data_IF_498378280021
#
_entry.id   IF_498378280021
#
_cell.length_a   1.000
_cell.length_b   1.000
_cell.length_c   1.000
_cell.angle_alpha   90.00
_cell.angle_beta   90.00
_cell.angle_gamma   90.00
#
_symmetry.space_group_name_H-M   'P 1'
#
loop_
_entity.id
_entity.type
_entity.pdbx_description
1 polymer ?
#
# COMPACT_ATOMS: atom_id res chain seq x y z
N UNK A 1 -22.05 -31.36 -22.80
CA UNK A 1 -21.06 -30.49 -21.99
C UNK A 1 -21.27 -31.43 -20.74
N UNK A 2 -20.85 -32.44 -20.06
CA UNK A 2 -20.96 -33.52 -19.56
C UNK A 2 -20.95 -32.38 -17.77
N UNK A 3 -21.87 -33.35 -16.61
CA UNK A 3 -21.83 -33.09 -15.89
C UNK A 3 -21.37 -33.20 -14.77
N UNK A 4 -20.52 -33.99 -15.05
CA UNK A 4 -18.92 -34.36 -14.28
C UNK A 4 -18.00 -33.11 -14.59
N UNK A 5 -18.03 -32.83 -15.70
CA UNK A 5 -16.70 -31.53 -16.48
C UNK A 5 -17.42 -30.01 -15.34
N UNK A 6 -18.66 -30.06 -15.16
CA UNK A 6 -18.55 -28.86 -14.39
C UNK A 6 -18.75 -28.91 -12.63
N UNK A 7 -18.89 -30.22 -12.13
CA UNK A 7 -17.98 -30.27 -10.68
C UNK A 7 -17.06 -30.23 -10.75
N UNK A 8 -15.96 -30.76 -11.73
CA UNK A 8 -14.87 -30.97 -11.30
C UNK A 8 -14.13 -29.17 -11.77
N UNK A 9 -14.68 -28.07 -12.04
CA UNK A 9 -14.59 -26.66 -12.28
C UNK A 9 -14.82 -26.36 -11.20
N UNK A 10 -15.98 -26.93 -10.92
CA UNK A 10 -16.67 -26.24 -9.49
C UNK A 10 -15.85 -26.25 -8.38
N UNK A 11 -15.50 -27.44 -7.83
CA UNK A 11 -14.65 -27.99 -6.95
C UNK A 11 -13.44 -27.74 -6.90
N UNK A 12 -12.75 -26.93 -8.00
CA UNK A 12 -11.43 -26.79 -8.09
C UNK A 12 -11.50 -24.95 -8.30
N UNK A 13 -12.24 -24.82 -8.10
CA UNK A 13 -12.42 -23.70 -7.92
C UNK A 13 -12.62 -22.65 -6.86
N UNK A 14 -13.85 -23.86 -6.07
CA UNK A 14 -13.64 -23.18 -4.45
C UNK A 14 -12.34 -24.11 -3.86
N UNK A 15 -11.84 -24.81 -4.27
CA UNK A 15 -10.16 -25.20 -3.73
C UNK A 15 -9.51 -24.02 -3.82
N UNK A 16 -9.68 -22.98 -4.70
CA UNK A 16 -8.90 -22.17 -4.65
C UNK A 16 -9.24 -20.34 -3.84
N UNK A 17 -10.62 -20.64 -3.62
CA UNK A 17 -11.20 -18.89 -3.31
C UNK A 17 -11.41 -19.26 -1.69
N UNK A 18 -11.86 -20.43 -0.93
CA UNK A 18 -11.86 -21.29 -0.01
C UNK A 18 -10.56 -20.60 1.26
N UNK A 19 -9.47 -20.70 0.94
CA UNK A 19 -8.14 -20.59 1.53
C UNK A 19 -8.42 -19.01 1.55
N UNK A 20 -8.15 -17.90 0.26
CA UNK A 20 -8.19 -16.82 0.25
C UNK A 20 -9.50 -16.74 1.47
N UNK A 21 -10.60 -16.95 1.73
CA UNK A 21 -11.29 -16.18 2.07
C UNK A 21 -11.10 -16.17 3.69
N UNK A 22 -10.93 -17.35 3.63
CA UNK A 22 -10.62 -17.88 5.08
C UNK A 22 -9.35 -16.80 5.81
N UNK A 23 -8.11 -16.36 4.78
CA UNK A 23 -7.21 -16.03 5.00
C UNK A 23 -7.70 -14.37 5.70
N UNK A 24 -8.15 -13.57 4.87
CA UNK A 24 -9.09 -12.55 4.61
C UNK A 24 -9.84 -12.29 6.14
N UNK A 25 -10.35 -12.96 6.43
CA UNK A 25 -11.56 -13.30 7.47
C UNK A 25 -10.29 -13.67 9.01
N UNK A 26 -9.42 -14.59 8.80
CA UNK A 26 -8.65 -14.55 9.85
C UNK A 26 -7.59 -12.96 10.07
N UNK A 27 -7.25 -12.73 9.30
CA UNK A 27 -6.39 -11.11 9.11
C UNK A 27 -7.15 -10.07 9.42
N UNK A 28 -8.21 -9.86 9.23
CA UNK A 28 -9.64 -8.93 9.72
C UNK A 28 -10.10 -9.81 11.08
N UNK A 29 -9.74 -10.18 11.53
CA UNK A 29 -10.13 -10.71 13.14
C UNK A 29 -9.36 -10.90 14.14
N UNK A 30 -7.70 -10.94 13.25
CA UNK A 30 -6.76 -10.80 14.41
C UNK A 30 -5.92 -9.03 14.41
N UNK A 31 -6.17 -8.68 13.18
CA UNK A 31 -5.78 -7.15 13.15
C UNK A 31 -7.08 -6.19 14.05
N UNK A 32 -8.38 -6.13 13.81
CA UNK A 32 -9.31 -5.65 14.70
C UNK A 32 -9.73 -5.74 15.59
N UNK A 33 -9.23 -6.87 16.43
CA UNK A 33 -9.20 -7.38 17.89
C UNK A 33 -7.98 -6.46 18.58
N UNK A 34 -7.01 -6.55 17.82
CA UNK A 34 -5.53 -5.33 18.66
C UNK A 34 -6.14 -3.95 18.03
N UNK A 35 -6.42 -3.73 17.43
CA UNK A 35 -6.90 -2.37 16.72
C UNK A 35 -8.26 -1.93 18.33
N UNK A 36 -8.74 -2.83 18.06
CA UNK A 36 -10.44 -2.61 19.41
C UNK A 36 -9.08 -2.21 20.76
N UNK A 37 -8.46 -3.67 20.56
CA UNK A 37 -7.61 -3.41 22.06
C UNK A 37 -7.47 -1.75 22.51
N UNK A 38 -6.13 -1.54 21.60
CA UNK A 38 -5.79 -0.45 21.28
C UNK A 38 -6.63 0.53 21.78
N UNK A 39 -7.90 0.85 20.62
CA UNK A 39 -9.00 2.16 21.47
C UNK A 39 -9.17 2.34 22.50
N UNK A 40 -9.40 0.79 22.98
CA UNK A 40 -10.28 0.68 24.58
C UNK A 40 -8.99 0.94 25.59
N UNK A 41 -8.08 0.61 25.68
CA UNK A 41 -6.73 1.11 26.37
C UNK A 41 -5.97 2.18 26.56
N UNK A 42 -6.32 3.04 25.30
CA UNK A 42 -5.63 4.51 24.89
C UNK A 42 -4.90 4.57 24.68
N UNK A 43 -4.02 3.41 24.29
CA UNK A 43 -2.68 3.58 24.21
C UNK A 43 -2.36 4.05 22.56
N UNK A 44 -1.65 5.05 22.53
CA UNK A 44 -1.63 6.51 21.58
C UNK A 44 0.31 6.07 21.15
N UNK A 45 0.51 5.19 20.45
CA UNK A 45 1.27 5.19 19.95
C UNK A 45 2.43 6.58 19.49
N UNK A 46 1.45 7.22 18.77
CA UNK A 46 2.02 8.67 17.43
C UNK A 46 0.62 9.46 17.33
N UNK A 47 0.87 10.76 17.01
CA UNK A 47 -0.61 11.62 16.79
C UNK A 47 -1.09 11.54 15.65
N UNK A 48 -0.39 10.49 14.83
CA UNK A 48 -0.55 10.42 13.19
C UNK A 48 -2.41 9.95 13.49
N UNK A 49 -2.84 9.18 14.30
CA UNK A 49 -4.52 8.48 14.33
C UNK A 49 -4.84 9.93 14.47
N UNK A 50 -4.56 11.06 15.54
CA UNK A 50 -5.76 12.31 15.39
C UNK A 50 -5.31 12.85 14.31
N UNK A 51 -3.96 13.10 13.44
CA UNK A 51 -4.09 13.96 12.07
C UNK A 51 -4.99 13.60 11.39
N UNK A 52 -5.00 12.13 11.21
CA UNK A 52 -5.94 11.15 9.97
C UNK A 52 -7.41 11.84 10.42
N UNK A 53 -7.74 11.33 11.76
CA UNK A 53 -9.11 11.66 12.19
C UNK A 53 -9.25 13.00 11.63
N UNK A 54 -9.19 13.77 11.85
CA UNK A 54 -9.16 15.75 11.82
C UNK A 54 -9.39 15.62 9.73
N UNK A 55 -8.77 15.02 9.08
CA UNK A 55 -8.57 14.71 7.89
C UNK A 55 -9.58 13.99 7.34
N UNK A 56 -9.95 13.12 7.84
CA UNK A 56 -11.28 12.42 7.45
C UNK A 56 -12.44 13.39 7.74
N UNK A 57 -12.49 13.86 8.95
CA UNK A 57 -13.62 14.60 9.58
C UNK A 57 -14.01 15.92 8.33
N UNK A 58 -12.72 16.45 7.76
CA UNK A 58 -12.64 17.50 6.77
C UNK A 58 -13.33 16.55 5.41
N UNK A 59 -12.47 16.45 4.98
CA UNK A 59 -12.92 15.28 3.63
C UNK A 59 -14.51 14.96 4.06
N UNK A 60 -14.88 14.24 5.37
CA UNK A 60 -16.94 13.64 5.07
C UNK A 60 -17.46 14.70 4.95
N UNK A 61 -17.32 16.34 5.03
CA UNK A 61 -17.85 17.54 4.42
C UNK A 61 -17.69 17.63 3.56
N UNK A 62 -16.53 16.93 2.67
CA UNK A 62 -16.26 17.47 1.14
C UNK A 62 -15.47 18.96 1.08
N UNK A 63 -14.58 19.27 2.60
CA UNK A 63 -13.98 20.53 2.40
C UNK A 63 -12.49 19.85 2.89
N UNK A 64 -11.41 20.70 2.50
CA UNK A 64 -10.08 20.92 2.57
C UNK A 64 -9.58 20.79 4.14
N UNK A 65 -8.47 19.43 3.51
CA UNK A 65 -8.11 18.80 4.88
C UNK A 65 -7.30 19.27 5.84
N UNK A 66 -8.24 20.15 6.55
CA UNK A 66 -7.15 21.22 7.60
C UNK A 66 -7.38 20.66 8.82
N UNK A 67 -5.80 20.69 9.22
CA UNK A 67 -5.50 19.63 10.86
C UNK A 67 -5.00 20.28 11.91
N UNK A 68 -6.26 20.98 12.58
CA UNK A 68 -5.78 22.14 13.61
C UNK A 68 -4.84 21.78 15.01
N UNK A 69 -4.88 20.30 14.76
CA UNK A 69 -3.86 19.88 15.72
C UNK A 69 -1.96 19.94 15.46
N UNK A 70 -1.75 20.16 13.99
CA UNK A 70 -0.40 20.63 13.52
C UNK A 70 -0.61 21.65 13.53
N UNK A 71 -1.39 22.76 13.57
CA UNK A 71 -1.15 24.74 14.07
C UNK A 71 -2.68 25.00 12.67
N UNK A 72 -2.98 26.36 13.12
CA UNK A 72 -3.75 27.11 12.68
C UNK A 72 -3.66 26.94 10.98
N UNK A 73 -5.08 26.23 10.19
CA UNK A 73 -4.93 26.36 9.01
C UNK A 73 -3.92 25.45 8.13
N UNK A 74 -3.53 24.51 8.74
CA UNK A 74 -2.89 23.63 7.56
C UNK A 74 -3.47 22.78 7.34
N UNK A 75 -3.08 22.86 6.08
CA UNK A 75 -3.28 21.95 5.03
C UNK A 75 -2.72 20.32 5.10
N UNK A 76 -3.01 19.54 5.53
CA UNK A 76 -2.33 18.23 5.23
C UNK A 76 -1.77 17.50 4.03
N UNK A 77 -2.31 18.08 3.14
CA UNK A 77 -2.23 18.16 1.66
C UNK A 77 -0.93 18.81 0.89
N UNK A 78 -0.31 19.85 1.84
CA UNK A 78 0.78 20.37 1.75
C UNK A 78 2.19 19.78 2.20
N UNK A 79 1.47 19.18 3.05
CA UNK A 79 2.81 17.80 4.29
C UNK A 79 3.31 16.33 3.35
N UNK A 80 2.13 16.14 3.40
CA UNK A 80 2.01 14.67 2.35
C UNK A 80 0.79 14.34 1.29
N UNK A 81 1.21 14.33 0.08
CA UNK A 81 0.30 13.93 -0.76
C UNK A 81 -0.67 12.98 -0.87
N UNK A 82 -1.52 13.26 -0.59
CA UNK A 82 -2.25 11.52 -0.22
C UNK A 82 -3.85 11.72 -0.07
N UNK A 83 -4.74 12.76 -1.62
CA UNK A 83 -5.93 12.25 -2.04
C UNK A 83 -6.64 11.53 -2.24
N UNK A 84 -6.05 10.00 -1.84
CA UNK A 84 -6.93 8.72 -1.37
C UNK A 84 -8.07 8.57 -0.30
N UNK A 85 -6.88 9.81 0.58
CA UNK A 85 -8.17 9.63 1.78
C UNK A 85 -9.14 10.00 1.87
N UNK A 86 -9.73 11.15 0.59
CA UNK A 86 -11.09 11.17 0.08
C UNK A 86 -11.56 10.07 0.76
N UNK A 87 -11.52 8.94 0.08
CA UNK A 87 -12.56 7.73 0.33
C UNK A 87 -12.49 7.68 1.91
N UNK A 88 -11.74 7.79 2.23
CA UNK A 88 -12.00 7.60 4.06
C UNK A 88 -13.00 8.24 4.67
N UNK A 89 -12.89 9.66 3.77
CA UNK A 89 -13.93 10.67 4.50
C UNK A 89 -15.44 10.08 3.89
N UNK A 90 -15.69 9.49 2.92
CA UNK A 90 -16.83 8.72 3.00
C UNK A 90 -17.40 7.15 3.85
N UNK A 91 -16.38 7.09 4.63
CA UNK A 91 -17.11 6.56 5.53
C UNK A 91 -17.03 6.48 6.79
N UNK A 92 -15.94 7.90 6.92
CA UNK A 92 -16.11 8.45 8.18
C UNK A 92 -17.35 8.82 8.35
N UNK A 93 -18.10 9.61 7.33
CA UNK A 93 -18.96 10.25 7.30
C UNK A 93 -20.76 9.53 8.36
N UNK A 94 -20.94 8.38 7.89
CA UNK A 94 -21.01 6.88 8.82
C UNK A 94 -21.01 6.68 9.93
N UNK A 95 -19.53 6.65 10.24
CA UNK A 95 -18.78 6.26 11.24
C UNK A 95 -17.92 6.93 11.72
N UNK A 96 -18.15 8.46 12.68
CA UNK A 96 -17.55 9.60 12.92
C UNK A 96 -16.42 9.07 14.14
N UNK A 97 -15.44 8.25 13.97
CA UNK A 97 -14.62 7.65 14.92
C UNK A 97 -12.92 7.82 14.59
N UNK A 98 -11.88 7.68 15.35
CA UNK A 98 -10.95 7.48 15.04
C UNK A 98 -10.91 5.50 15.31
N UNK A 99 -11.34 4.87 15.64
CA UNK A 99 -11.87 3.25 15.64
C UNK A 99 -12.14 3.07 14.07
N UNK A 100 -12.79 3.97 13.09
CA UNK A 100 -13.41 3.44 11.95
C UNK A 100 -12.28 3.46 10.93
N UNK A 101 -11.06 4.82 10.97
CA UNK A 101 -9.54 4.46 10.39
C UNK A 101 -8.70 3.11 10.92
N UNK A 102 -8.72 2.77 11.58
CA UNK A 102 -8.11 1.38 12.32
C UNK A 102 -8.70 0.47 11.56
N UNK A 103 -9.89 0.16 11.91
CA UNK A 103 -10.76 -0.69 11.18
C UNK A 103 -10.22 -1.24 9.50
N UNK A 104 -10.96 0.67 8.98
CA UNK A 104 -10.22 0.41 7.62
C UNK A 104 -8.83 0.20 7.10
N UNK A 105 -7.82 0.98 7.42
CA UNK A 105 -6.70 0.08 8.05
C UNK A 105 -6.48 -1.46 7.82
N UNK A 106 -7.24 -1.91 8.92
CA UNK A 106 -7.03 -3.78 8.89
C UNK A 106 -7.93 -4.13 8.04
N UNK A 107 -8.96 -4.05 7.53
CA UNK A 107 -9.60 -4.16 6.06
C UNK A 107 -8.82 -4.46 4.96
N UNK A 108 -8.21 -3.25 4.64
CA UNK A 108 -7.37 -2.97 3.60
C UNK A 108 -5.91 -4.23 3.73
N UNK A 109 -5.25 -4.09 4.76
CA UNK A 109 -4.04 -5.05 5.03
C UNK A 109 -4.95 -6.44 4.48
N UNK A 110 -5.65 -6.96 5.88
CA UNK A 110 -6.61 -7.98 5.22
C UNK A 110 -7.34 -8.42 4.11
N UNK A 111 -7.79 -7.62 3.36
CA UNK A 111 -8.39 -7.91 1.80
C UNK A 111 -6.84 -8.26 1.00
N UNK A 112 -6.12 -7.27 1.27
CA UNK A 112 -4.88 -7.28 0.52
C UNK A 112 -4.05 -9.41 0.23
N UNK A 113 -4.60 -10.27 1.23
CA UNK A 113 -3.91 -11.37 1.04
C UNK A 113 -4.72 -12.46 0.19
N UNK A 114 -6.16 -11.47 -0.08
CA UNK A 114 -6.96 -12.25 -1.29
C UNK A 114 -6.37 -13.12 -2.60
N UNK A 115 -5.92 -12.07 -3.49
CA UNK A 115 -4.96 -11.85 -4.75
C UNK A 115 -3.95 -13.50 -4.63
N UNK A 116 -2.98 -13.11 -3.58
CA UNK A 116 -2.22 -13.58 -3.99
C UNK A 116 -2.23 -15.35 -2.78
N UNK A 117 -2.93 -15.26 -2.18
CA UNK A 117 -3.35 -16.77 -1.40
C UNK A 117 -4.39 -17.27 -2.73
N UNK A 118 -5.10 -16.61 -3.32
CA UNK A 118 -6.19 -17.24 -4.31
C UNK A 118 -4.90 -17.70 -5.94
N UNK A 119 -4.37 -16.51 -5.53
CA UNK A 119 -2.94 -17.51 -6.72
C UNK A 119 -2.33 -18.70 -6.19
N UNK A 120 -1.64 -18.39 -5.43
CA UNK A 120 -0.84 -19.62 -4.83
C UNK A 120 -1.75 -20.63 -4.60
N UNK A 121 -3.16 -21.05 -4.30
CA UNK A 121 -4.19 -21.72 -4.23
C UNK A 121 -4.27 -22.22 -5.52
N UNK A 122 -4.37 -21.54 -6.78
CA UNK A 122 -4.30 -22.02 -7.42
C UNK A 122 -3.48 -22.87 -8.78
N UNK A 123 -2.07 -22.36 -8.12
CA UNK A 123 -0.67 -22.93 -8.86
C UNK A 123 -0.73 -24.50 -8.04
N UNK A 124 -0.29 -24.29 -6.70
CA UNK A 124 0.10 -25.21 -6.31
C UNK A 124 -0.97 -25.98 -5.18
N UNK A 125 -1.96 -25.76 -5.36
CA UNK A 125 -3.26 -26.10 -4.15
C UNK A 125 -3.45 -25.74 -3.64
N UNK A 126 -4.30 -26.11 -2.75
CA UNK A 126 -5.67 -25.31 -1.55
C UNK A 126 -4.41 -25.42 -0.15
N UNK A 127 -3.92 -26.13 0.24
CA UNK A 127 -3.12 -26.48 1.00
C UNK A 127 -1.70 -25.73 1.20
N UNK A 128 -0.76 -25.51 0.35
CA UNK A 128 0.37 -24.69 0.28
C UNK A 128 -0.83 -23.11 0.24
N UNK A 129 -1.79 -22.90 -0.17
CA UNK A 129 -2.43 -21.61 -0.73
C UNK A 129 -2.95 -21.25 0.92
N UNK A 130 -3.85 -22.12 1.80
CA UNK A 130 -3.36 -21.96 3.20
C UNK A 130 -2.41 -21.31 4.22
N UNK A 131 -1.42 -22.27 3.65
CA UNK A 131 0.26 -21.62 4.41
C UNK A 131 0.49 -20.38 3.75
N UNK A 132 0.61 -19.74 2.85
CA UNK A 132 1.28 -18.96 2.38
C UNK A 132 -0.31 -17.99 2.80
N UNK A 133 -1.27 -17.83 3.14
CA UNK A 133 -2.29 -17.31 3.87
C UNK A 133 -1.80 -16.54 5.39
N UNK A 134 -1.60 -18.18 5.70
CA UNK A 134 -0.94 -18.04 7.74
C UNK A 134 -0.25 -16.70 7.42
N UNK A 135 0.83 -17.48 6.99
CA UNK A 135 2.08 -16.83 7.12
C UNK A 135 1.88 -15.03 6.45
N UNK A 136 1.36 -14.75 5.50
CA UNK A 136 1.07 -13.25 5.04
C UNK A 136 0.46 -12.67 5.98
N UNK A 137 -0.75 -13.52 6.76
CA UNK A 137 -1.44 -12.25 7.59
C UNK A 137 -0.95 -12.41 8.96
N UNK A 138 0.02 -13.18 8.94
CA UNK A 138 0.52 -13.06 10.70
C UNK A 138 2.30 -12.76 10.37
N UNK A 139 3.01 -11.63 8.91
CA UNK A 139 3.41 -10.96 8.93
C UNK A 139 3.96 -10.37 9.86
N UNK A 140 5.33 -10.37 10.23
CA UNK A 140 5.71 -9.22 11.03
C UNK A 140 5.38 -7.68 10.56
N UNK A 141 5.79 -7.44 9.57
CA UNK A 141 5.82 -6.46 9.01
C UNK A 141 4.27 -5.71 9.13
N UNK A 142 2.82 -6.17 8.90
CA UNK A 142 1.72 -6.32 8.87
C UNK A 142 1.34 -5.34 10.50
N UNK A 143 1.59 -6.95 11.61
CA UNK A 143 1.54 -6.24 12.66
C UNK A 143 1.97 -4.88 13.82
N UNK A 144 3.50 -4.88 12.68
CA UNK A 144 3.95 -3.65 12.97
C UNK A 144 3.07 -2.58 12.53
N UNK A 145 2.73 -2.52 11.36
CA UNK A 145 1.93 -1.66 10.72
C UNK A 145 0.83 -1.65 11.59
N UNK A 146 -0.29 -2.56 11.75
CA UNK A 146 -1.64 -2.32 13.04
C UNK A 146 -0.86 -1.94 14.05
N UNK A 147 0.19 -1.95 14.68
CA UNK A 147 0.26 -1.80 16.04
C UNK A 147 0.83 -0.07 15.96
N UNK A 148 1.61 0.40 14.61
CA UNK A 148 1.36 1.87 14.69
C UNK A 148 0.15 2.49 14.44
N UNK A 149 -0.55 2.18 14.22
CA UNK A 149 -2.42 3.17 13.71
C UNK A 149 -2.27 3.16 12.87
N UNK A 150 -3.13 3.90 12.12
CA UNK A 150 -4.03 4.33 10.85
C UNK A 150 -2.55 5.22 10.28
N UNK A 151 -2.28 4.31 9.18
CA UNK A 151 -1.42 5.44 8.29
C UNK A 151 -1.65 5.14 6.85
N UNK A 152 -1.64 6.61 5.72
CA UNK A 152 -2.04 6.64 4.61
C UNK A 152 -1.85 5.19 3.55
N UNK A 153 -0.62 4.92 3.46
CA UNK A 153 0.37 3.85 3.06
C UNK A 153 -0.36 1.95 3.00
N UNK A 154 -1.78 2.13 3.89
CA UNK A 154 -2.13 1.20 4.06
C UNK A 154 -2.95 0.68 2.64
N UNK A 155 -3.71 1.89 2.07
CA UNK A 155 -4.51 1.66 0.68
C UNK A 155 -3.68 1.26 -0.21
N UNK A 156 -2.01 1.15 -0.04
CA UNK A 156 -1.30 0.65 -0.57
C UNK A 156 -0.94 -0.25 -0.70
N UNK A 157 -1.44 -1.40 0.20
CA UNK A 157 -0.93 -2.74 0.36
C UNK A 157 -2.13 -3.47 -0.68
N UNK A 158 -3.54 -3.21 -0.26
CA UNK A 158 -4.32 -4.14 -1.39
C UNK A 158 -3.80 -3.48 -2.82
N UNK A 159 -3.86 -2.77 -3.15
CA UNK A 159 -3.29 -2.18 -4.92
C UNK A 159 -2.24 -2.90 -5.24
N UNK A 160 -0.91 -2.51 -4.37
CA UNK A 160 0.58 -3.72 -4.52
C UNK A 160 -0.04 -5.21 -4.56
N UNK A 161 -0.82 -5.82 -3.93
CA UNK A 161 -1.41 -7.18 -3.89
C UNK A 161 -2.17 -7.61 -5.11
N UNK A 162 -3.03 -7.00 -5.61
CA UNK A 162 -3.79 -7.25 -7.27
C UNK A 162 -2.66 -6.86 -8.14
N UNK A 163 -2.04 -6.00 -7.96
CA UNK A 163 -0.60 -5.93 -9.27
C UNK A 163 0.05 -6.93 -9.15
N UNK A 164 0.45 -7.26 -7.94
CA UNK A 164 1.85 -8.52 -8.22
C UNK A 164 0.85 -9.53 -8.60
N UNK A 165 0.02 -10.08 -8.37
CA UNK A 165 -1.35 -11.26 -8.95
C UNK A 165 -1.29 -11.27 -10.22
N UNK A 166 -1.25 -10.23 -10.69
CA UNK A 166 -1.61 -9.41 -11.95
C UNK A 166 -0.26 -9.94 -12.97
N UNK A 167 0.82 -9.57 -12.40
CA UNK A 167 2.04 -9.97 -13.13
C UNK A 167 2.46 -10.94 -12.78
N UNK A 168 2.50 -11.89 -11.89
CA UNK A 168 2.51 -13.64 -11.84
C UNK A 168 1.71 -14.19 -13.21
N UNK A 169 0.33 -13.69 -13.36
CA UNK A 169 -0.44 -13.92 -14.56
C UNK A 169 -0.37 -13.38 -15.93
N UNK A 170 0.67 -12.69 -15.74
CA UNK A 170 0.92 -12.01 -17.41
C UNK A 170 0.02 -10.87 -17.51
N UNK A 171 -0.86 -10.35 -16.98
CA UNK A 171 -1.46 -9.52 -17.09
C UNK A 171 -0.97 -7.84 -16.83
N UNK A 172 -0.48 -7.49 -17.76
CA UNK A 172 0.00 -6.01 -18.11
C UNK A 172 -0.43 -5.20 -17.85
N UNK A 173 -2.22 -5.19 -17.91
CA UNK A 173 -2.56 -3.62 -18.06
C UNK A 173 -3.48 -3.88 -16.69
N UNK A 174 -3.77 -5.43 -16.45
CA UNK A 174 -4.51 -4.97 -15.01
C UNK A 174 -3.20 -4.50 -13.99
N UNK A 175 -1.70 -5.01 -13.95
CA UNK A 175 -0.82 -4.36 -13.33
C UNK A 175 -0.57 -3.14 -13.36
N UNK A 176 -0.71 -2.43 -14.71
CA UNK A 176 -0.97 -0.59 -14.52
C UNK A 176 -1.96 -0.42 -14.16
N UNK A 177 -3.24 -0.61 -13.96
CA UNK A 177 -4.41 -0.62 -13.56
C UNK A 177 -4.45 -0.25 -12.05
N UNK A 178 -4.28 -1.53 -11.32
CA UNK A 178 -3.63 -1.69 -10.01
C UNK A 178 -2.53 -1.01 -9.52
N UNK A 179 -2.03 -0.61 -10.48
CA UNK A 179 -0.33 0.23 -9.68
C UNK A 179 -0.90 1.63 -9.88
N UNK A 180 -1.57 2.52 -11.02
CA UNK A 180 -2.00 3.46 -11.21
C UNK A 180 -2.61 4.63 -10.02
N UNK A 181 -3.38 3.80 -9.44
CA UNK A 181 -3.82 4.92 -7.95
C UNK A 181 -2.90 4.44 -6.69
N UNK A 182 -1.29 3.83 -6.87
CA UNK A 182 -0.38 4.56 -6.19
C UNK A 182 -0.28 6.22 -5.75
N UNK A 183 -0.26 6.86 -6.80
CA UNK A 183 0.26 7.97 -6.86
C UNK A 183 -0.31 9.15 -5.93
N UNK A 184 -1.80 8.92 -5.69
CA UNK A 184 -2.83 9.42 -5.00
C UNK A 184 -2.86 8.71 -3.67
N UNK A 185 -1.86 7.81 -2.87
CA UNK A 185 -1.31 7.24 -1.58
C UNK A 185 -0.80 7.90 -0.98
N UNK A 186 0.35 8.53 -1.75
CA UNK A 186 1.93 8.90 -1.10
C UNK A 186 2.48 9.63 -2.20
N UNK A 187 3.18 10.99 -2.18
CA UNK A 187 4.09 11.13 -3.16
C UNK A 187 5.16 10.59 -3.78
N UNK A 188 6.13 9.93 -3.02
CA UNK A 188 6.53 8.96 -3.17
C UNK A 188 6.26 7.78 -4.17
N UNK A 189 5.46 7.11 -4.23
CA UNK A 189 4.79 6.00 -4.71
C UNK A 189 5.08 6.39 -6.01
N UNK A 190 4.70 7.46 -6.52
CA UNK A 190 5.03 7.73 -8.25
C UNK A 190 6.30 7.50 -8.47
N UNK A 191 7.33 7.08 -8.16
CA UNK A 191 8.73 6.46 -8.29
C UNK A 191 8.42 4.91 -8.68
N UNK A 192 7.85 4.66 -7.33
CA UNK A 192 7.08 2.76 -7.59
C UNK A 192 6.44 2.82 -8.78
N UNK A 193 5.37 3.24 -9.25
CA UNK A 193 4.71 3.36 -10.29
C UNK A 193 5.33 3.33 -12.16
N UNK A 194 6.62 4.03 -11.31
CA UNK A 194 7.55 4.37 -12.60
C UNK A 194 8.63 2.88 -12.41
N UNK A 195 8.81 2.38 -11.49
CA UNK A 195 9.77 0.98 -11.58
C UNK A 195 9.02 0.31 -12.22
N UNK A 196 7.51 0.08 -11.61
CA UNK A 196 6.97 -0.78 -12.31
C UNK A 196 6.53 -0.86 -13.86
N UNK A 197 6.18 0.41 -14.29
CA UNK A 197 6.13 0.46 -15.57
C UNK A 197 7.92 0.42 -16.48
N UNK A 198 8.44 0.77 -15.98
CA UNK A 198 10.21 0.00 -16.34
C UNK A 198 10.45 -1.63 -16.44
N UNK A 199 10.02 -2.04 -15.42
CA UNK A 199 9.95 -3.46 -14.98
C UNK A 199 9.04 -4.30 -16.43
N UNK A 200 8.05 -3.43 -16.64
CA UNK A 200 7.13 -4.30 -17.40
C UNK A 200 7.67 -4.33 -19.01
N UNK A 201 8.28 -2.65 -19.42
CA UNK A 201 9.06 -2.15 -20.66
C UNK A 201 9.92 -3.58 -20.96
N UNK A 202 10.94 -3.72 -19.96
CA UNK A 202 11.78 -4.66 -20.03
C UNK A 202 11.17 -5.89 -20.15
N UNK A 203 10.61 -6.47 -19.66
CA UNK A 203 9.76 -7.71 -19.91
C UNK A 203 9.02 -7.90 -21.54
N UNK A 204 8.43 -6.56 -21.45
CA UNK A 204 7.93 -6.77 -22.90
C UNK A 204 8.65 -6.48 -24.22
N UNK A 205 10.00 -6.11 -24.06
CA UNK A 205 10.96 -5.47 -24.88
C UNK A 205 11.14 -6.22 -26.79
N UNK A 206 10.13 -7.22 -26.90
CA UNK A 206 10.86 -8.04 -27.60
C UNK A 206 9.33 -7.25 -28.53
N UNK A 207 8.70 -6.95 -28.26
CA UNK A 207 7.25 -6.53 -29.23
C UNK A 207 6.89 -5.05 -28.54
N UNK A 208 6.86 -4.26 -29.70
CA UNK A 208 6.56 -2.93 -29.74
C UNK A 208 5.40 -2.97 -28.70
N UNK A 209 4.18 -2.88 -28.75
CA UNK A 209 3.33 -2.65 -28.01
C UNK A 209 3.55 -2.80 -26.07
N UNK A 210 4.06 -4.13 -26.26
CA UNK A 210 4.34 -4.54 -24.63
C UNK A 210 5.68 -3.76 -24.37
N UNK A 211 6.43 -3.10 -25.28
CA UNK A 211 7.28 -2.21 -24.87
C UNK A 211 6.74 -0.76 -24.00
N UNK A 212 6.26 -0.42 -25.02
CA UNK A 212 5.29 1.27 -25.34
C UNK A 212 4.95 1.73 -24.13
N UNK A 213 3.37 0.95 -24.08
CA UNK A 213 2.15 1.14 -23.01
C UNK A 213 3.38 1.46 -21.75
N UNK A 214 4.06 0.40 -21.06
CA UNK A 214 4.53 0.24 -19.77
C UNK A 214 5.26 1.27 -19.51
N UNK A 215 6.50 2.04 -20.88
CA UNK A 215 6.92 2.86 -20.47
C UNK A 215 6.39 4.30 -20.76
N UNK A 216 5.31 4.44 -21.18
CA UNK A 216 4.89 5.54 -21.25
C UNK A 216 4.22 5.77 -19.51
N UNK A 217 3.25 4.66 -19.16
CA UNK A 217 3.37 4.49 -17.56
C UNK A 217 4.33 4.41 -16.68
N UNK A 218 5.30 4.11 -17.44
CA UNK A 218 6.75 4.88 -16.13
C UNK A 218 7.11 6.49 -16.64
N UNK A 219 6.87 7.09 -17.52
CA UNK A 219 6.84 8.28 -17.66
C UNK A 219 5.58 8.98 -16.65
N UNK A 220 4.57 8.45 -16.63
CA UNK A 220 3.43 8.83 -16.04
C UNK A 220 4.14 8.80 -14.45
N UNK A 221 4.07 7.78 -14.11
CA UNK A 221 4.86 7.66 -12.60
C UNK A 221 6.25 9.30 -12.10
N UNK A 222 7.01 8.95 -13.14
CA UNK A 222 7.96 10.08 -13.03
C UNK A 222 7.16 11.20 -12.76
N UNK A 223 6.67 11.83 -13.98
CA UNK A 223 5.85 12.58 -13.80
C UNK A 223 4.90 12.80 -13.12
N UNK A 224 4.00 12.49 -12.16
CA UNK A 224 3.27 12.12 -10.73
C UNK A 224 4.27 12.35 -10.10
N UNK A 225 5.17 12.05 -9.30
CA UNK A 225 6.18 12.36 -8.22
C UNK A 225 6.91 13.82 -8.51
N UNK A 226 7.00 14.57 -9.95
CA UNK A 226 7.95 15.61 -10.06
C UNK A 226 6.25 16.65 -9.96
N UNK A 227 5.41 16.49 -10.57
CA UNK A 227 4.39 17.35 -10.22
C UNK A 227 3.65 17.51 -8.95
N UNK A 228 3.82 16.52 -8.20
CA UNK A 228 3.36 16.15 -6.51
C UNK A 228 4.52 16.99 -5.74
N UNK A 229 5.32 16.82 -6.04
CA UNK A 229 7.00 17.16 -5.15
C UNK A 229 7.20 18.79 -5.70
N UNK A 230 6.55 19.33 -6.73
CA UNK A 230 7.69 20.55 -7.04
C UNK A 230 6.23 21.05 -7.09
N UNK A 231 4.94 21.39 -7.42
CA UNK A 231 3.84 22.00 -7.69
C UNK A 231 2.65 21.67 -6.51
N UNK A 232 2.50 20.44 -6.67
CA UNK A 232 1.05 20.41 -5.20
C UNK A 232 1.52 21.08 -4.21
N UNK A 233 2.72 19.79 -3.57
CA UNK A 233 2.93 20.26 -1.87
C UNK A 233 2.76 21.86 -1.67
N UNK A 234 3.67 22.30 -2.43
CA UNK A 234 4.07 23.81 -2.46
C UNK A 234 2.87 24.47 -2.25
N UNK A 235 2.23 24.07 -3.32
CA UNK A 235 1.26 24.91 -3.37
C UNK A 235 0.09 24.76 -2.39
N UNK A 236 -0.07 23.56 -1.57
CA UNK A 236 -0.65 23.74 -0.43
C UNK A 236 -0.30 23.54 1.09
N UNK A 237 0.79 23.85 0.95
CA UNK A 237 1.62 24.50 2.39
C UNK A 237 1.97 25.68 2.32
N UNK A 238 1.75 26.35 3.87
CA UNK A 238 1.71 27.83 3.71
C UNK A 238 2.65 28.40 3.55
N UNK A 239 3.88 27.61 3.93
CA UNK A 239 5.40 28.65 3.49
C UNK A 239 5.67 28.44 1.97
N UNK A 240 4.86 27.58 1.17
CA UNK A 240 4.81 27.86 -0.32
C UNK A 240 6.51 26.64 -0.68
N UNK A 241 6.82 25.93 1.01
CA UNK A 241 7.78 24.96 0.25
C UNK A 241 7.54 23.61 1.44
N UNK A 242 7.99 22.50 0.50
CA UNK A 242 8.10 21.11 1.09
C UNK A 242 8.95 20.77 2.19
N UNK A 243 8.42 20.42 3.23
CA UNK A 243 9.23 20.64 4.62
C UNK A 243 10.47 19.39 4.46
N UNK A 244 9.98 18.48 3.74
CA UNK A 244 11.16 16.81 2.96
C UNK A 244 11.91 17.21 2.08
N UNK A 245 12.20 18.42 1.57
CA UNK A 245 12.41 18.61 0.07
C UNK A 245 14.10 18.38 0.24
N UNK A 246 14.35 17.50 -0.62
CA UNK A 246 15.86 16.99 -0.84
C UNK A 246 16.82 18.03 -0.37
N UNK A 247 16.46 19.29 -0.95
CA UNK A 247 17.75 20.19 -0.55
C UNK A 247 18.31 21.00 0.91
N UNK A 248 17.91 19.87 1.54
CA UNK A 248 18.63 19.86 3.11
C UNK A 248 18.56 21.28 3.57
N UNK A 249 17.49 22.53 3.56
CA UNK A 249 17.39 23.09 4.31
C UNK A 249 16.84 23.35 5.49
N UNK A 250 16.70 22.43 6.02
CA UNK A 250 16.04 21.89 7.44
C UNK A 250 17.51 21.65 8.18
N UNK A 251 17.88 22.49 9.13
CA UNK A 251 19.25 22.74 9.98
C UNK A 251 19.39 21.15 10.76
N UNK A 252 19.65 20.38 9.93
CA UNK A 252 20.28 18.87 10.26
C UNK A 252 21.72 18.86 10.11
N UNK A 253 22.69 19.32 10.34
CA UNK A 253 23.76 18.53 10.07
C UNK A 253 24.21 18.90 8.62
N UNK A 254 25.63 19.02 7.78
CA UNK A 254 25.92 18.93 6.46
C UNK A 254 25.97 17.99 6.25
N UNK A 255 25.12 16.91 6.20
CA UNK A 255 25.64 15.42 6.21
C UNK A 255 24.76 14.40 4.94
N UNK A 256 25.67 14.40 3.62
CA UNK A 256 25.53 14.51 2.19
C UNK A 256 24.25 13.52 2.05
N UNK A 257 23.44 13.84 1.22
CA UNK A 257 22.34 12.63 0.77
C UNK A 257 22.94 11.06 0.64
N UNK A 258 24.16 10.87 0.57
CA UNK A 258 24.66 9.47 -0.02
C UNK A 258 24.97 8.86 1.43
N UNK A 259 25.22 9.31 2.68
CA UNK A 259 25.35 9.61 4.24
C UNK A 259 24.27 9.10 4.88
N UNK A 260 23.43 9.89 4.23
CA UNK A 260 21.92 9.49 4.87
C UNK A 260 21.03 8.50 4.26
N UNK A 261 21.48 7.83 2.87
CA UNK A 261 20.91 6.71 2.19
C UNK A 261 21.58 5.67 2.68
N UNK A 262 23.09 5.69 2.85
CA UNK A 262 23.80 4.74 3.49
C UNK A 262 23.94 4.25 5.21
N UNK A 263 23.70 5.38 6.36
CA UNK A 263 23.42 5.20 7.38
C UNK A 263 22.13 5.52 7.93
N UNK A 264 21.55 4.67 8.81
CA UNK A 264 22.08 3.69 9.56
C UNK A 264 22.10 2.27 9.52
N UNK A 265 23.12 1.43 9.94
CA UNK A 265 23.33 0.08 9.71
C UNK A 265 21.85 -1.04 9.88
N UNK A 266 21.43 -0.41 10.69
CA UNK A 266 19.83 -1.11 10.86
C UNK A 266 19.09 -1.28 9.69
N UNK A 267 18.96 0.05 8.55
CA UNK A 267 18.67 -0.24 6.87
C UNK A 267 19.20 -1.59 6.48
N UNK A 268 20.38 -2.23 6.59
CA UNK A 268 21.05 -3.14 5.73
C UNK A 268 20.43 -4.53 6.56
N UNK A 269 20.39 -4.44 7.93
CA UNK A 269 19.05 -5.68 8.75
C UNK A 269 18.11 -5.71 7.60
N UNK A 270 16.97 -5.26 7.93
CA UNK A 270 15.61 -5.12 7.23
C UNK A 270 15.99 -5.33 5.41
N UNK A 271 16.80 -4.57 4.31
CA UNK A 271 17.48 -5.02 3.54
C UNK A 271 17.46 -6.78 3.17
N UNK A 272 18.46 -6.92 4.10
CA UNK A 272 18.69 -8.13 4.33
C UNK A 272 17.92 -9.02 4.65
N UNK A 273 16.59 -9.25 5.55
CA UNK A 273 15.58 -9.83 5.46
C UNK A 273 14.60 -9.70 4.39
N UNK A 274 14.61 -8.73 3.66
CA UNK A 274 13.70 -8.84 2.51
C UNK A 274 14.42 -9.77 1.55
N UNK A 275 16.06 -9.75 0.95
CA UNK A 275 16.48 -9.90 0.21
C UNK A 275 16.66 -11.96 0.18
N UNK A 276 16.63 -11.82 1.74
CA UNK A 276 16.80 -13.50 2.47
C UNK A 276 15.25 -13.89 2.22
N UNK A 277 14.40 -13.36 2.37
CA UNK A 277 13.04 -13.56 2.45
C UNK A 277 12.37 -13.88 1.02
N UNK A 278 12.84 -12.86 0.01
CA UNK A 278 12.70 -13.29 -1.36
C UNK A 278 13.11 -13.78 -1.94
N UNK A 279 14.57 -14.06 -1.45
CA UNK A 279 15.84 -14.55 -2.51
C UNK A 279 15.48 -15.62 -1.98
N UNK A 280 15.42 -16.86 -1.02
CA UNK A 280 15.44 -18.23 -1.04
C UNK A 280 13.56 -18.43 -1.74
N UNK A 281 12.70 -17.56 -2.03
CA UNK A 281 11.53 -17.97 -2.39
C UNK A 281 11.81 -18.20 -4.07
N UNK A 282 12.86 -17.17 -4.40
CA UNK A 282 12.97 -16.62 -5.78
C UNK A 282 13.92 -17.52 -6.17
N UNK A 283 14.63 -18.42 -5.87
CA UNK A 283 15.72 -19.09 -6.03
C UNK A 283 15.64 -20.54 -6.17
N UNK A 284 13.79 -20.75 -5.56
CA UNK A 284 13.60 -22.53 -5.64
C UNK A 284 12.59 -22.00 -6.72
N UNK A 285 12.49 -20.87 -7.70
CA UNK A 285 11.54 -20.89 -8.74
C UNK A 285 12.32 -21.83 -9.76
N UNK A 286 12.00 -22.21 -11.01
CA UNK A 286 12.61 -22.96 -12.17
C UNK A 286 12.20 -21.20 -13.03
#
# INVERSE_FOLDING_TARGET
MSEKGTRLRTSRALAAYLPAALSVVLGACLYITFSVGQWRSLTVPSWDLAIFTEAAKSYSHFSAPIVPVKGPGYNLLGDHFHPILLLLGLVYRFFPSGLTLLVVQDLLIAVSAWPLVRLASKQAGWLLGSFVGIGYVTAWGFQGAVASQFHEIAFAVPLLAWASAAFVEGRWVAVMAWSAPLVLVKEDLGLTVMMIGLVLAWRGRENEKSFTYPLFFAVFGLLAFFVTVKLLLPAFNASGTWAYSLDGSNNRGDVSLIERALWPAQKYGVIAMVILGAGIIGMASP
#
